data_IF_925721047514
#
_entry.id   IF_925721047514
#
_cell.length_a   1.000
_cell.length_b   1.000
_cell.length_c   1.000
_cell.angle_alpha   90.00
_cell.angle_beta   90.00
_cell.angle_gamma   90.00
#
_symmetry.space_group_name_H-M   'P 1'
#
loop_
_entity.id
_entity.type
_entity.pdbx_description
1 polymer ?
#
# COMPACT_ATOMS: atom_id res chain seq x y z
N UNK A 1 10.11 -35.03 -10.74
CA UNK A 1 11.11 -33.81 -9.77
C UNK A 1 10.77 -34.53 -8.53
N UNK A 2 11.37 -34.68 -7.20
CA UNK A 2 11.68 -34.71 -6.11
C UNK A 2 11.22 -33.74 -5.05
N UNK A 3 10.03 -33.43 -5.27
CA UNK A 3 8.97 -32.64 -3.76
C UNK A 3 9.59 -32.90 -2.53
N UNK A 4 10.77 -33.30 -2.49
CA UNK A 4 11.60 -33.98 -0.67
C UNK A 4 11.37 -33.01 -0.51
N UNK A 5 10.63 -33.20 0.83
CA UNK A 5 10.26 -31.70 1.76
C UNK A 5 11.76 -31.92 3.05
N UNK A 6 11.67 -30.66 3.51
CA UNK A 6 12.71 -30.10 4.41
C UNK A 6 13.06 -31.37 5.05
N UNK A 7 15.07 -32.46 5.29
CA UNK A 7 14.84 -33.62 6.12
C UNK A 7 14.59 -33.20 7.34
N UNK A 8 13.91 -34.18 7.64
CA UNK A 8 13.15 -34.19 8.86
C UNK A 8 14.45 -34.49 10.00
N UNK A 9 14.51 -33.60 11.18
CA UNK A 9 15.58 -33.41 11.91
C UNK A 9 14.70 -33.98 13.24
N UNK A 10 14.85 -35.17 13.47
CA UNK A 10 14.50 -36.26 14.31
C UNK A 10 12.79 -37.08 14.11
N UNK A 11 12.30 -37.76 14.22
CA UNK A 11 10.45 -38.06 14.74
C UNK A 11 9.77 -38.01 15.17
N UNK A 12 10.27 -37.48 16.85
CA UNK A 12 9.84 -36.51 17.57
C UNK A 12 9.62 -35.43 17.72
N UNK A 13 9.94 -34.63 17.28
CA UNK A 13 10.01 -32.91 17.12
C UNK A 13 8.82 -32.58 16.42
N UNK A 14 8.09 -32.06 17.45
CA UNK A 14 6.87 -31.27 16.36
C UNK A 14 7.41 -29.45 15.67
N UNK A 15 6.56 -29.48 15.00
CA UNK A 15 7.10 -28.25 13.61
C UNK A 15 6.05 -27.76 13.25
N UNK A 16 6.54 -26.57 12.62
CA UNK A 16 5.86 -26.10 11.59
C UNK A 16 6.34 -25.35 10.51
N UNK A 17 6.17 -25.71 9.54
CA UNK A 17 6.58 -24.93 7.98
C UNK A 17 5.78 -24.03 7.61
N UNK A 18 6.69 -22.80 7.22
CA UNK A 18 6.25 -21.59 6.25
C UNK A 18 6.51 -21.26 5.25
N UNK A 19 5.76 -21.31 4.11
CA UNK A 19 6.49 -20.66 2.55
C UNK A 19 5.82 -20.01 1.95
N UNK A 20 5.82 -18.91 1.27
CA UNK A 20 5.03 -17.64 0.35
C UNK A 20 3.92 -18.48 -0.13
N UNK A 21 2.87 -17.81 0.24
CA UNK A 21 1.96 -18.01 -0.92
C UNK A 21 2.23 -18.34 -2.42
N UNK A 22 1.25 -19.18 -3.56
CA UNK A 22 1.51 -19.22 -4.74
C UNK A 22 0.85 -17.97 -5.05
N UNK A 23 1.71 -16.76 -5.92
CA UNK A 23 2.01 -16.27 -7.07
C UNK A 23 2.21 -14.63 -5.91
N UNK A 24 2.83 -14.85 -4.85
CA UNK A 24 3.92 -13.76 -4.27
C UNK A 24 5.26 -14.08 -4.77
N UNK A 25 5.80 -13.02 -4.74
CA UNK A 25 7.35 -12.87 -5.54
C UNK A 25 8.08 -13.34 -4.21
N UNK A 26 9.04 -14.08 -4.62
CA UNK A 26 10.09 -14.52 -3.94
C UNK A 26 11.53 -14.13 -4.28
N UNK A 27 11.77 -12.74 -3.95
CA UNK A 27 12.78 -12.29 -4.46
C UNK A 27 14.42 -13.16 -3.62
N UNK A 28 14.05 -13.62 -2.88
CA UNK A 28 15.11 -14.21 -2.70
C UNK A 28 15.27 -15.88 -3.41
N UNK A 29 14.58 -16.42 -3.98
CA UNK A 29 14.45 -17.43 -4.59
C UNK A 29 14.69 -16.79 -6.23
N UNK A 30 14.17 -15.58 -6.86
CA UNK A 30 14.47 -14.92 -7.86
C UNK A 30 16.26 -14.63 -8.28
N UNK A 31 16.82 -13.89 -7.23
CA UNK A 31 17.92 -13.74 -6.78
C UNK A 31 18.85 -14.94 -6.77
N UNK A 32 18.72 -16.32 -6.21
CA UNK A 32 18.91 -17.73 -6.68
C UNK A 32 19.15 -18.31 -8.52
N UNK A 33 18.01 -18.01 -8.52
CA UNK A 33 17.78 -18.47 -10.15
C UNK A 33 19.18 -17.48 -10.69
N UNK A 34 18.91 -16.01 -10.36
CA UNK A 34 19.62 -15.27 -11.49
C UNK A 34 21.59 -15.67 -11.25
N UNK A 35 21.79 -15.80 -10.20
CA UNK A 35 23.03 -15.96 -9.20
C UNK A 35 23.53 -17.40 -10.14
N UNK A 36 22.60 -18.66 -10.45
CA UNK A 36 23.18 -19.57 -11.03
C UNK A 36 23.16 -19.61 -12.34
N UNK A 37 22.30 -18.76 -12.82
CA UNK A 37 22.16 -18.34 -14.35
C UNK A 37 23.79 -17.94 -14.85
N UNK A 38 24.30 -16.89 -13.99
CA UNK A 38 25.53 -16.04 -13.99
C UNK A 38 26.26 -16.93 -13.57
N UNK A 39 26.67 -18.34 -12.96
CA UNK A 39 27.36 -19.52 -12.96
C UNK A 39 27.32 -20.20 -13.88
N UNK A 40 26.24 -20.24 -14.43
CA UNK A 40 26.55 -21.10 -15.96
C UNK A 40 25.81 -22.63 -15.31
N UNK A 41 25.01 -22.64 -14.12
CA UNK A 41 24.17 -23.87 -13.43
C UNK A 41 23.07 -23.52 -14.45
N UNK A 42 22.93 -24.21 -15.58
CA UNK A 42 21.74 -24.19 -16.34
C UNK A 42 20.25 -24.66 -16.11
N UNK A 43 20.69 -26.22 -15.05
CA UNK A 43 19.40 -27.24 -14.51
C UNK A 43 18.99 -26.60 -13.74
N UNK A 44 19.24 -25.50 -13.33
CA UNK A 44 17.99 -24.98 -12.13
C UNK A 44 17.00 -23.99 -13.11
N UNK A 45 16.02 -24.71 -12.53
CA UNK A 45 14.16 -23.43 -13.60
C UNK A 45 13.43 -23.13 -12.83
N UNK A 46 13.52 -23.52 -11.29
CA UNK A 46 12.26 -23.32 -10.61
C UNK A 46 13.08 -23.27 -9.06
N UNK A 47 12.91 -22.33 -8.24
CA UNK A 47 13.36 -22.42 -6.73
C UNK A 47 12.19 -21.60 -5.96
N UNK A 48 11.77 -21.82 -4.48
CA UNK A 48 11.60 -21.41 -3.87
C UNK A 48 12.09 -21.07 -2.23
N UNK A 49 11.46 -20.03 -1.91
CA UNK A 49 11.98 -20.07 0.18
C UNK A 49 10.81 -20.51 0.67
N UNK A 50 11.56 -21.01 1.84
CA UNK A 50 10.43 -21.78 2.91
C UNK A 50 11.33 -21.59 4.58
N UNK A 51 10.43 -22.15 5.79
CA UNK A 51 11.34 -21.83 6.71
C UNK A 51 10.68 -23.14 7.47
N UNK A 52 11.31 -23.75 8.48
CA UNK A 52 10.76 -24.66 9.14
C UNK A 52 11.54 -24.24 10.59
N UNK A 53 10.32 -24.23 11.72
CA UNK A 53 10.62 -24.06 12.93
C UNK A 53 10.55 -25.15 13.91
N UNK A 54 11.21 -25.63 14.53
CA UNK A 54 10.89 -27.42 15.40
C UNK A 54 10.67 -26.71 16.65
N UNK A 55 10.54 -27.79 17.46
CA UNK A 55 9.93 -27.20 18.72
C UNK A 55 10.72 -28.92 19.17
N UNK A 56 11.30 -28.37 20.31
CA UNK A 56 11.82 -29.78 21.30
C UNK A 56 10.87 -29.67 22.08
N UNK A 57 9.97 -28.88 22.74
CA UNK A 57 9.18 -29.25 23.82
C UNK A 57 7.37 -29.96 23.34
N UNK A 58 7.03 -30.88 24.33
CA UNK A 58 5.27 -31.12 23.54
C UNK A 58 4.97 -29.84 23.67
N UNK A 59 3.87 -29.88 22.02
CA UNK A 59 3.17 -28.60 22.02
C UNK A 59 1.83 -29.33 21.48
N UNK A 60 1.22 -29.16 21.64
CA UNK A 60 -0.26 -29.87 20.76
C UNK A 60 -0.37 -29.23 19.79
N UNK A 61 -1.28 -29.43 18.49
CA UNK A 61 -1.53 -29.02 17.23
C UNK A 61 -2.15 -27.86 17.37
N UNK A 62 -2.67 -27.65 18.70
CA UNK A 62 -3.68 -26.55 19.02
C UNK A 62 -2.78 -25.29 19.46
N UNK A 63 -1.90 -25.17 19.98
CA UNK A 63 -0.74 -24.31 20.09
C UNK A 63 0.25 -24.40 18.81
N UNK A 64 0.40 -25.10 18.17
CA UNK A 64 1.30 -24.72 17.24
C UNK A 64 0.97 -23.98 16.10
N UNK A 65 -0.74 -24.44 15.80
CA UNK A 65 -1.87 -22.96 14.91
C UNK A 65 -2.13 -22.24 15.31
N UNK A 66 -2.15 -21.92 16.84
CA UNK A 66 -1.86 -20.53 17.80
C UNK A 66 -0.36 -19.93 17.24
N UNK A 67 0.32 -20.28 17.86
CA UNK A 67 1.86 -19.81 17.35
C UNK A 67 2.23 -19.86 15.90
N UNK A 68 1.37 -20.69 14.87
CA UNK A 68 1.82 -20.33 13.47
C UNK A 68 1.45 -18.81 13.17
N UNK A 69 -0.14 -18.48 13.42
CA UNK A 69 -0.61 -17.64 13.01
C UNK A 69 -0.16 -15.91 13.53
N UNK A 70 -0.01 -16.71 15.10
CA UNK A 70 0.12 -15.49 16.04
C UNK A 70 1.82 -14.75 15.67
N UNK A 71 2.59 -15.43 15.45
CA UNK A 71 3.96 -15.41 15.37
C UNK A 71 4.95 -15.43 14.14
N UNK A 72 4.45 -16.74 13.57
CA UNK A 72 5.66 -17.37 12.37
C UNK A 72 4.99 -17.06 11.62
N UNK A 73 3.55 -17.26 10.95
CA UNK A 73 3.20 -16.84 9.86
C UNK A 73 2.23 -15.72 9.49
N UNK A 74 2.90 -14.61 8.26
CA UNK A 74 1.86 -13.62 7.87
C UNK A 74 0.86 -14.49 7.04
N UNK A 75 -0.42 -14.79 7.04
CA UNK A 75 -1.65 -15.15 6.34
C UNK A 75 -1.36 -14.57 5.00
N UNK A 76 -1.45 -13.07 4.99
CA UNK A 76 -1.58 -11.89 4.07
C UNK A 76 -0.91 -12.62 2.30
N UNK A 77 0.66 -13.18 2.87
CA UNK A 77 1.49 -13.55 1.91
C UNK A 77 2.00 -14.87 2.21
N UNK A 78 2.11 -15.63 3.32
CA UNK A 78 2.23 -16.46 3.32
C UNK A 78 1.41 -17.56 4.20
N UNK A 79 1.71 -19.16 3.57
CA UNK A 79 0.78 -20.03 4.37
C UNK A 79 1.90 -20.83 5.39
N UNK A 80 1.04 -21.77 5.98
CA UNK A 80 1.89 -22.79 6.76
C UNK A 80 1.48 -24.17 6.89
N UNK A 81 2.22 -25.11 7.11
CA UNK A 81 1.88 -26.79 8.23
C UNK A 81 1.73 -26.83 9.41
N UNK A 82 1.24 -27.96 9.83
CA UNK A 82 2.11 -28.26 11.32
C UNK A 82 2.09 -29.66 11.21
N UNK A 83 3.16 -30.30 11.82
CA UNK A 83 3.80 -31.29 11.65
C UNK A 83 3.21 -32.03 10.22
N UNK A 84 3.62 -31.23 9.05
CA UNK A 84 2.99 -32.16 7.89
C UNK A 84 3.94 -31.36 7.09
N UNK A 85 4.84 -31.81 5.93
CA UNK A 85 5.18 -30.98 5.56
C UNK A 85 4.89 -30.18 4.10
N UNK A 86 5.32 -28.76 3.49
CA UNK A 86 4.99 -28.16 3.36
C UNK A 86 5.18 -28.12 1.58
N UNK A 87 4.56 -28.46 0.65
CA UNK A 87 5.07 -28.02 -1.41
C UNK A 87 5.16 -27.34 -1.35
N UNK A 88 6.68 -26.52 -1.96
CA UNK A 88 6.61 -25.69 -2.66
C UNK A 88 5.88 -24.74 -3.21
N UNK A 89 5.59 -23.69 -3.08
CA UNK A 89 4.55 -22.68 -3.78
C UNK A 89 4.71 -22.28 -5.35
N UNK A 90 5.41 -23.30 -6.02
CA UNK A 90 5.38 -23.29 -7.25
C UNK A 90 4.29 -23.29 -7.93
N UNK A 91 3.85 -22.44 -9.24
CA UNK A 91 2.73 -22.09 -9.74
C UNK A 91 3.00 -23.13 -11.27
N UNK A 92 2.32 -23.85 -11.63
CA UNK A 92 2.25 -24.60 -12.49
C UNK A 92 2.16 -23.68 -13.51
N UNK A 93 3.02 -24.20 -14.68
CA UNK A 93 3.08 -22.70 -16.03
C UNK A 93 1.58 -23.27 -16.88
N UNK A 94 1.14 -24.74 -16.62
CA UNK A 94 0.25 -25.68 -17.22
C UNK A 94 -1.10 -24.08 -16.72
N UNK A 95 -1.51 -23.58 -16.10
CA UNK A 95 -2.15 -22.73 -15.62
C UNK A 95 -2.09 -21.34 -16.09
N UNK A 96 -1.71 -21.72 -17.31
CA UNK A 96 -0.84 -20.30 -17.55
C UNK A 96 -1.73 -19.03 -18.11
N UNK A 97 -0.92 -17.70 -17.76
CA UNK A 97 -1.63 -16.33 -17.86
C UNK A 97 -2.38 -16.88 -18.90
N UNK A 98 -3.79 -16.43 -18.91
CA UNK A 98 -4.98 -16.04 -19.45
C UNK A 98 -4.84 -14.85 -20.41
N UNK A 99 -4.43 -14.75 -22.02
CA UNK A 99 -4.93 -13.71 -23.05
C UNK A 99 -6.42 -13.48 -23.32
N UNK A 100 -7.15 -13.83 -22.47
CA UNK A 100 -8.43 -13.53 -22.41
C UNK A 100 -8.70 -11.96 -21.73
N UNK A 101 -9.47 -11.05 -22.88
CA UNK A 101 -10.01 -10.22 -23.30
C UNK A 101 -11.26 -10.53 -22.50
N UNK A 102 -12.02 -10.05 -21.18
CA UNK A 102 -13.28 -10.02 -20.91
C UNK A 102 -14.17 -8.54 -21.89
N UNK A 103 -15.06 -9.07 -22.36
CA UNK A 103 -16.23 -7.65 -22.88
C UNK A 103 -17.22 -7.56 -21.89
N UNK A 104 -17.17 -6.07 -21.13
CA UNK A 104 -18.12 -5.78 -19.74
C UNK A 104 -19.44 -5.04 -20.60
N UNK A 105 -20.78 -5.86 -20.51
CA UNK A 105 -21.88 -5.34 -20.78
C UNK A 105 -22.03 -3.82 -20.09
N UNK A 106 -22.08 -2.67 -20.07
CA UNK A 106 -22.34 -1.99 -19.72
C UNK A 106 -22.52 -0.34 -20.69
N UNK A 107 -23.03 -0.60 -21.70
CA UNK A 107 -23.50 0.76 -22.72
C UNK A 107 -24.93 0.65 -22.60
N UNK A 108 -25.84 -0.53 -22.42
CA UNK A 108 -27.33 -0.81 -21.61
C UNK A 108 -27.72 -0.84 -20.46
N UNK A 109 -26.64 -1.27 -19.59
CA UNK A 109 -27.02 -1.26 -18.17
C UNK A 109 -27.14 0.09 -17.95
N UNK A 110 -28.72 -0.51 -17.12
CA UNK A 110 -29.56 0.56 -16.13
C UNK A 110 -28.94 0.34 -14.63
N UNK A 111 -29.15 1.49 -14.28
CA UNK A 111 -28.27 2.07 -13.00
C UNK A 111 -28.52 0.91 -11.57
N UNK A 112 -28.93 0.05 -11.66
CA UNK A 112 -29.08 -0.90 -11.27
C UNK A 112 -28.28 -2.14 -11.34
N UNK A 113 -28.15 -2.21 -12.95
CA UNK A 113 -26.64 -3.04 -13.45
C UNK A 113 -25.52 -2.21 -12.94
N UNK A 114 -25.77 -0.90 -13.39
CA UNK A 114 -24.25 -0.06 -13.25
C UNK A 114 -23.80 -0.41 -11.60
N UNK A 115 -24.56 0.06 -10.22
CA UNK A 115 -24.19 -0.30 -9.45
C UNK A 115 -23.80 -1.34 -9.10
N UNK A 116 -24.62 -2.86 -9.66
CA UNK A 116 -24.37 -4.02 -9.20
C UNK A 116 -22.38 -4.53 -9.81
N UNK A 117 -22.65 -3.99 -11.28
CA UNK A 117 -21.28 -4.05 -11.66
C UNK A 117 -19.57 -3.35 -10.96
N UNK A 118 -20.20 -1.85 -10.35
CA UNK A 118 -19.56 -1.48 -9.50
C UNK A 118 -18.89 -1.91 -8.18
N UNK A 119 -20.09 -2.51 -8.07
CA UNK A 119 -19.89 -3.72 -6.48
C UNK A 119 -19.29 -4.54 -6.58
N UNK A 120 -19.38 -5.90 -7.51
CA UNK A 120 -18.92 -7.52 -8.11
C UNK A 120 -17.24 -6.90 -8.59
N UNK A 121 -17.29 -6.14 -9.55
CA UNK A 121 -15.84 -5.76 -9.65
C UNK A 121 -14.81 -5.29 -9.10
N UNK A 122 -15.95 -4.39 -7.53
CA UNK A 122 -14.96 -3.70 -6.53
C UNK A 122 -13.89 -2.58 -7.29
N UNK A 123 -14.74 -1.73 -8.55
CA UNK A 123 -14.27 -0.31 -9.38
C UNK A 123 -14.30 1.08 -8.26
N UNK A 124 -14.89 0.15 -7.20
CA UNK A 124 -14.70 1.90 -6.26
C UNK A 124 -15.72 3.05 -6.80
N UNK A 125 -16.84 2.77 -7.77
CA UNK A 125 -16.95 3.95 -8.47
C UNK A 125 -18.66 4.27 -8.13
N UNK A 126 -19.07 5.60 -8.14
CA UNK A 126 -20.07 6.00 -7.64
C UNK A 126 -21.15 6.04 -9.07
N UNK A 127 -22.49 6.18 -8.95
CA UNK A 127 -22.96 6.18 -9.74
C UNK A 127 -23.42 6.95 -10.80
N UNK A 128 -23.29 8.31 -10.45
CA UNK A 128 -22.70 9.39 -12.17
C UNK A 128 -21.21 8.77 -12.22
N UNK A 129 -20.16 8.29 -11.63
CA UNK A 129 -19.06 8.37 -12.42
C UNK A 129 -19.46 6.63 -13.27
N UNK A 130 -20.17 6.08 -13.18
CA UNK A 130 -20.46 4.29 -13.86
C UNK A 130 -21.55 5.26 -14.81
N UNK A 131 -22.16 5.89 -14.77
CA UNK A 131 -23.25 6.81 -15.99
C UNK A 131 -22.11 7.64 -16.86
N UNK A 132 -21.06 8.59 -16.34
CA UNK A 132 -20.35 9.01 -17.20
C UNK A 132 -19.66 8.27 -17.88
N UNK A 133 -19.05 7.16 -17.88
CA UNK A 133 -18.15 5.95 -18.35
C UNK A 133 -19.45 5.03 -19.44
N UNK A 134 -21.17 4.76 -18.87
CA UNK A 134 -21.60 4.51 -19.86
C UNK A 134 -22.07 5.63 -20.89
N UNK A 135 -22.11 6.70 -20.67
CA UNK A 135 -22.35 7.92 -22.04
C UNK A 135 -20.98 7.79 -22.84
N UNK A 136 -20.02 7.60 -22.47
CA UNK A 136 -18.77 7.17 -23.35
C UNK A 136 -19.07 6.02 -24.34
N UNK A 137 -18.78 4.72 -23.74
CA UNK A 137 -19.42 3.67 -24.57
C UNK A 137 -19.95 3.62 -25.19
N UNK A 138 -21.58 4.13 -25.15
CA UNK A 138 -22.64 4.15 -25.54
C UNK A 138 -22.56 5.18 -27.00
N UNK A 139 -21.31 6.48 -26.96
CA UNK A 139 -21.34 7.33 -28.03
C UNK A 139 -20.21 6.18 -28.77
N UNK A 140 -19.17 5.15 -28.13
CA UNK A 140 -18.25 4.21 -28.92
C UNK A 140 -18.66 3.44 -29.54
N UNK A 141 -20.27 3.38 -29.48
CA UNK A 141 -21.25 2.07 -30.15
C UNK A 141 -20.66 1.28 -29.13
N UNK A 142 -20.09 0.41 -28.55
CA UNK A 142 -19.41 -0.66 -27.84
C UNK A 142 -19.22 -0.51 -26.55
N UNK A 143 -19.05 -1.93 -25.81
CA UNK A 143 -18.78 -2.22 -24.70
C UNK A 143 -17.32 -1.98 -24.46
N UNK A 144 -17.18 -2.13 -23.18
CA UNK A 144 -15.40 -1.58 -22.44
C UNK A 144 -14.90 -3.09 -22.09
N UNK A 145 -13.56 -3.27 -22.58
CA UNK A 145 -13.03 -4.39 -22.00
C UNK A 145 -12.84 -4.31 -20.72
N UNK A 146 -12.84 -5.40 -19.62
CA UNK A 146 -12.22 -5.57 -18.31
C UNK A 146 -10.90 -4.76 -18.07
N UNK A 147 -9.84 -4.41 -18.78
CA UNK A 147 -8.53 -3.40 -18.98
C UNK A 147 -8.69 -1.70 -18.74
N UNK A 148 -9.86 -1.56 -19.48
CA UNK A 148 -10.61 -0.32 -19.75
C UNK A 148 -11.48 0.14 -18.73
N UNK A 149 -12.17 -0.88 -18.15
CA UNK A 149 -13.09 -0.31 -17.27
C UNK A 149 -12.19 -0.12 -15.77
N UNK A 150 -11.48 -1.07 -15.66
CA UNK A 150 -10.23 -1.06 -14.38
C UNK A 150 -9.34 0.06 -14.52
N UNK A 151 -8.51 0.64 -15.43
CA UNK A 151 -7.83 1.69 -15.92
C UNK A 151 -8.89 2.62 -15.25
N UNK A 152 -9.95 3.08 -16.08
CA UNK A 152 -11.10 3.65 -15.26
C UNK A 152 -11.05 4.28 -14.06
N UNK A 153 -11.47 3.44 -13.29
CA UNK A 153 -11.64 3.04 -12.08
C UNK A 153 -10.41 3.28 -10.77
N UNK A 154 -9.50 2.63 -11.24
CA UNK A 154 -7.82 3.32 -10.93
C UNK A 154 -7.65 4.88 -10.67
N UNK A 155 -8.08 5.24 -12.51
CA UNK A 155 -7.19 6.67 -12.95
C UNK A 155 -8.33 7.71 -12.11
N UNK A 156 -9.89 7.05 -11.94
CA UNK A 156 -10.76 7.95 -11.19
C UNK A 156 -10.87 7.65 -9.63
N UNK A 157 -10.27 6.96 -9.05
CA UNK A 157 -9.82 6.88 -7.29
C UNK A 157 -9.69 8.61 -7.08
N UNK A 158 -9.98 8.13 -5.62
CA UNK A 158 -9.44 9.77 -4.82
C UNK A 158 -8.03 9.53 -4.46
N UNK A 159 -7.37 8.36 -4.62
CA UNK A 159 -5.68 8.55 -4.28
C UNK A 159 -5.52 8.85 -5.59
N UNK A 160 -5.87 8.70 -6.36
CA UNK A 160 -5.07 9.48 -8.10
C UNK A 160 -5.51 10.36 -8.47
N UNK A 161 -7.15 11.31 -8.13
CA UNK A 161 -7.64 12.04 -8.79
C UNK A 161 -7.51 13.49 -7.40
N UNK A 162 -7.78 13.31 -6.11
CA UNK A 162 -7.35 13.83 -5.26
C UNK A 162 -8.61 14.50 -5.25
N UNK A 163 -10.03 14.19 -5.28
CA UNK A 163 -11.11 14.65 -5.37
C UNK A 163 -11.56 15.49 -4.21
N UNK A 164 -11.35 15.56 -3.25
CA UNK A 164 -11.62 16.34 -1.87
C UNK A 164 -10.61 17.14 -2.00
N UNK A 165 -9.27 17.43 -2.22
CA UNK A 165 -8.55 18.83 -2.92
C UNK A 165 -8.87 19.49 -4.11
N UNK A 166 -9.65 19.18 -4.71
CA UNK A 166 -9.87 19.67 -5.89
C UNK A 166 -11.88 20.01 -5.97
N UNK A 167 -12.45 19.79 -4.75
CA UNK A 167 -13.53 19.92 -4.79
C UNK A 167 -14.10 21.66 -4.33
N UNK A 168 -15.22 22.06 -4.55
CA UNK A 168 -15.96 22.92 -4.03
C UNK A 168 -16.36 22.73 -2.66
N UNK A 169 -15.94 23.22 -1.82
CA UNK A 169 -16.42 23.23 -0.31
C UNK A 169 -17.50 24.25 0.16
N UNK A 170 -18.23 24.21 0.56
CA UNK A 170 -19.05 25.05 1.23
C UNK A 170 -18.96 25.40 2.67
N UNK A 171 -18.57 25.86 3.32
CA UNK A 171 -18.30 26.39 4.73
C UNK A 171 -19.08 27.03 5.41
N UNK A 172 -20.26 26.16 6.25
CA UNK A 172 -20.86 27.28 7.48
C UNK A 172 -20.41 27.06 8.42
N UNK A 173 -19.83 28.58 9.24
CA UNK A 173 -19.80 28.63 9.98
C UNK A 173 -20.29 29.18 11.27
N UNK A 174 -20.68 28.50 12.26
CA UNK A 174 -21.78 29.34 13.33
C UNK A 174 -20.61 30.36 13.85
N UNK A 175 -20.64 31.56 14.43
CA UNK A 175 -19.44 32.41 15.34
C UNK A 175 -19.75 31.96 16.18
N UNK A 176 -18.20 31.71 16.70
CA UNK A 176 -17.92 31.08 17.84
C UNK A 176 -17.76 32.61 19.13
N UNK A 177 -18.93 32.78 19.67
CA UNK A 177 -18.98 33.93 20.47
C UNK A 177 -18.70 33.03 22.08
N UNK A 178 -17.64 33.45 22.57
CA UNK A 178 -17.54 33.22 24.20
C UNK A 178 -18.44 33.54 25.12
N UNK A 179 -19.86 33.75 24.26
CA UNK A 179 -21.35 33.79 25.11
C UNK A 179 -22.19 33.31 24.63
N UNK A 180 -22.99 32.53 25.01
CA UNK A 180 -23.91 31.35 24.66
C UNK A 180 -24.55 32.56 23.94
N UNK A 181 -24.95 32.65 22.82
CA UNK A 181 -25.70 32.92 21.44
C UNK A 181 -27.66 32.82 21.52
N UNK A 182 -28.20 33.29 21.63
CA UNK A 182 -29.73 32.54 21.26
C UNK A 182 -29.90 32.38 19.79
N UNK A 183 -30.52 31.52 19.86
CA UNK A 183 -30.85 30.92 18.33
C UNK A 183 -30.75 31.66 17.16
N UNK A 184 -31.57 32.57 17.31
CA UNK A 184 -32.13 34.12 16.58
C UNK A 184 -30.57 35.05 16.13
N UNK A 185 -29.48 34.76 16.72
CA UNK A 185 -28.61 35.72 16.45
C UNK A 185 -27.25 34.69 15.72
N UNK A 186 -27.37 33.96 16.10
CA UNK A 186 -26.27 32.85 15.21
C UNK A 186 -26.45 33.23 13.25
N UNK A 187 -24.95 34.26 13.35
CA UNK A 187 -24.68 34.50 12.06
C UNK A 187 -23.82 33.11 11.45
N UNK A 188 -24.53 32.96 10.67
CA UNK A 188 -23.75 31.61 9.67
C UNK A 188 -23.10 32.13 8.62
N UNK A 189 -21.89 32.60 8.66
CA UNK A 189 -20.40 32.79 7.18
C UNK A 189 -21.10 31.56 6.90
N UNK A 190 -21.31 32.05 5.46
CA UNK A 190 -20.83 31.24 4.42
C UNK A 190 -20.09 31.51 3.64
N UNK A 191 -18.94 30.43 3.82
CA UNK A 191 -17.61 30.92 2.60
C UNK A 191 -17.80 29.53 1.77
N UNK A 192 -17.28 30.09 0.17
CA UNK A 192 -16.93 29.04 -0.64
C UNK A 192 -15.30 28.97 -0.62
N UNK A 193 -14.96 27.68 -0.78
CA UNK A 193 -13.36 27.29 -1.43
C UNK A 193 -13.56 26.14 -2.49
N UNK A 194 -12.59 26.86 -3.52
CA UNK A 194 -12.53 26.35 -4.92
C UNK A 194 -11.49 24.99 -4.58
N UNK A 195 -11.48 24.42 -4.46
CA UNK A 195 -10.48 23.28 -3.68
C UNK A 195 -9.25 24.21 -3.02
N UNK A 196 -8.68 22.86 -2.14
CA UNK A 196 -8.34 23.07 -1.07
C UNK A 196 -6.89 23.33 -1.44
N UNK A 197 -6.48 22.30 -2.82
CA UNK A 197 -4.83 22.71 -3.02
C UNK A 197 -4.70 23.69 -3.91
N UNK A 198 -5.41 24.40 -4.60
CA UNK A 198 -5.42 25.21 -4.95
C UNK A 198 -5.29 26.66 -4.19
N UNK A 199 -6.17 26.50 -3.55
CA UNK A 199 -7.07 27.54 -2.81
C UNK A 199 -5.76 27.99 -1.40
N UNK A 200 -5.23 27.01 -1.15
CA UNK A 200 -3.98 27.38 0.18
C UNK A 200 -2.33 26.72 -0.31
N UNK A 201 -2.40 25.80 -0.81
CA UNK A 201 -0.99 25.30 -0.69
C UNK A 201 -0.40 26.02 -2.18
N UNK A 202 -1.28 25.26 -3.58
CA UNK A 202 -0.04 26.30 -4.44
C UNK A 202 -0.27 27.93 -4.52
N UNK A 203 -1.21 28.03 -4.22
CA UNK A 203 -1.88 29.44 -4.18
C UNK A 203 -0.77 30.66 -3.23
N UNK A 204 0.15 29.94 -2.23
CA UNK A 204 1.08 30.12 -1.41
C UNK A 204 2.53 30.74 -2.17
N UNK A 205 2.56 29.14 -3.00
CA UNK A 205 3.93 29.10 -3.58
C UNK A 205 4.10 30.30 -4.89
N UNK A 206 2.53 30.84 -5.49
CA UNK A 206 2.41 31.60 -6.12
C UNK A 206 2.47 32.39 -5.92
N UNK A 207 2.27 32.78 -4.67
CA UNK A 207 2.06 34.11 -4.46
C UNK A 207 3.46 34.70 -3.77
N UNK A 208 4.35 34.05 -3.36
CA UNK A 208 6.13 34.19 -2.91
C UNK A 208 6.81 33.89 -4.07
N UNK A 209 6.75 33.20 -5.15
CA UNK A 209 6.90 33.74 -6.86
C UNK A 209 8.37 33.47 -6.67
N UNK A 210 9.38 32.46 -5.51
CA UNK A 210 10.46 32.65 -5.31
C UNK A 210 11.21 31.94 -6.73
N UNK A 211 12.54 32.48 -7.36
CA UNK A 211 13.00 32.51 -8.08
C UNK A 211 14.31 30.94 -7.84
N UNK A 212 14.42 30.56 -7.33
CA UNK A 212 14.95 29.59 -6.92
C UNK A 212 14.03 28.39 -6.49
N UNK A 213 12.37 28.31 -6.92
CA UNK A 213 11.98 27.27 -6.83
C UNK A 213 11.72 26.97 -8.41
N UNK A 214 12.57 26.03 -9.15
CA UNK A 214 12.63 25.30 -10.38
C UNK A 214 11.02 24.96 -10.67
N UNK A 215 10.58 23.94 -9.65
CA UNK A 215 9.24 23.12 -10.12
C UNK A 215 8.85 22.69 -8.97
N UNK A 216 7.44 23.42 -8.91
CA UNK A 216 6.17 22.48 -7.85
C UNK A 216 5.00 22.02 -8.98
N UNK A 217 4.59 21.40 -8.21
CA UNK A 217 2.77 21.04 -8.58
C UNK A 217 3.05 20.36 -10.42
N UNK A 218 4.21 20.16 -11.05
CA UNK A 218 3.71 19.71 -12.38
C UNK A 218 4.59 18.40 -12.65
N UNK A 219 5.49 17.91 -12.18
CA UNK A 219 6.25 16.92 -11.79
C UNK A 219 5.82 15.94 -10.47
N UNK A 220 6.72 14.50 -10.52
CA UNK A 220 6.64 13.54 -9.13
C UNK A 220 7.27 14.03 -7.73
N UNK A 221 8.52 14.96 -8.18
CA UNK A 221 9.33 15.58 -7.03
C UNK A 221 8.91 17.13 -6.95
N UNK A 222 9.47 18.10 -5.82
CA UNK A 222 9.32 19.33 -6.49
C UNK A 222 11.26 19.70 -6.50
N UNK A 223 11.71 20.75 -7.00
CA UNK A 223 12.87 21.21 -7.29
C UNK A 223 13.05 22.66 -6.64
N UNK A 224 13.99 22.87 -5.82
CA UNK A 224 14.70 23.99 -5.59
C UNK A 224 16.02 24.49 -5.90
N UNK A 225 16.63 25.58 -6.16
CA UNK A 225 17.65 26.02 -6.65
C UNK A 225 18.55 25.77 -4.93
N UNK A 226 19.80 25.53 -5.18
CA UNK A 226 20.33 24.99 -3.36
C UNK A 226 21.70 25.97 -4.16
N UNK A 227 22.30 25.56 -5.30
CA UNK A 227 23.32 26.65 -5.39
C UNK A 227 23.69 27.27 -6.71
N UNK A 228 24.85 27.79 -7.36
CA UNK A 228 25.43 27.75 -9.04
C UNK A 228 25.19 26.64 -9.75
N UNK A 229 25.39 25.07 -9.05
CA UNK A 229 25.84 24.14 -9.32
C UNK A 229 25.03 23.01 -9.28
N UNK A 230 24.00 23.12 -7.99
CA UNK A 230 23.13 22.02 -7.42
C UNK A 230 21.62 22.41 -7.53
N UNK A 231 20.65 21.66 -7.67
CA UNK A 231 19.73 21.84 -7.45
C UNK A 231 19.49 20.75 -6.75
N UNK A 232 18.17 20.58 -5.06
CA UNK A 232 17.56 19.59 -4.63
C UNK A 232 16.22 19.02 -4.98
N UNK A 233 16.02 17.72 -5.15
CA UNK A 233 14.76 17.20 -5.25
C UNK A 233 14.41 17.11 -3.86
N UNK A 234 13.07 17.29 -3.86
CA UNK A 234 11.90 16.52 -2.54
C UNK A 234 10.51 16.14 -3.16
N UNK A 235 10.11 14.85 -2.36
CA UNK A 235 9.54 14.11 -2.26
C UNK A 235 8.98 13.78 -0.76
N UNK A 236 7.87 13.54 -0.87
CA UNK A 236 7.04 13.27 0.70
C UNK A 236 5.59 12.52 -0.06
N UNK A 237 5.83 11.42 0.45
CA UNK A 237 4.74 10.21 0.39
C UNK A 237 3.99 9.44 1.45
N UNK A 238 3.20 8.84 1.84
CA UNK A 238 2.74 8.51 2.54
C UNK A 238 2.05 6.70 1.93
N UNK A 239 2.33 5.85 3.03
CA UNK A 239 1.71 4.43 2.47
C UNK A 239 0.82 3.48 3.35
N UNK A 240 0.06 4.28 3.78
CA UNK A 240 -0.79 3.89 5.32
C UNK A 240 -1.31 3.11 5.48
N UNK A 241 -2.47 3.11 4.52
CA UNK A 241 -3.51 1.11 4.48
C UNK A 241 -2.70 0.44 4.08
N UNK A 242 -1.22 0.01 3.02
CA UNK A 242 -1.08 -1.43 2.86
C UNK A 242 -0.32 -1.55 4.13
N UNK A 243 0.68 -0.87 5.05
CA UNK A 243 0.79 -0.59 6.09
C UNK A 243 0.68 -1.24 7.29
N UNK A 244 -0.39 -1.04 6.93
CA UNK A 244 -1.65 -0.90 8.54
C UNK A 244 -2.09 -3.05 8.22
N UNK A 245 -2.32 -3.71 6.92
CA UNK A 245 -2.21 -4.94 6.66
C UNK A 245 -1.02 -5.58 6.82
N UNK A 246 -0.12 -5.02 6.25
CA UNK A 246 1.43 -5.16 6.10
C UNK A 246 2.62 -4.77 6.16
N UNK A 247 3.18 -4.61 7.49
CA UNK A 247 3.92 -3.32 7.68
C UNK A 247 5.35 -3.37 6.81
N UNK A 248 6.00 -4.45 6.79
CA UNK A 248 6.99 -4.31 5.96
C UNK A 248 7.42 -4.40 4.11
N UNK A 249 6.28 -4.81 4.17
CA UNK A 249 6.25 -4.87 2.29
C UNK A 249 5.50 -3.12 2.09
N UNK A 250 4.51 -2.68 2.78
CA UNK A 250 3.91 -1.72 2.79
C UNK A 250 4.87 -0.32 3.48
N UNK A 251 5.81 -0.53 4.18
CA UNK A 251 6.91 0.56 4.47
C UNK A 251 8.23 0.41 2.97
N UNK A 252 7.72 -0.62 2.80
CA UNK A 252 9.09 -0.88 2.00
C UNK A 252 9.03 -0.18 0.26
N UNK A 253 7.49 -0.47 -0.09
CA UNK A 253 7.06 -0.22 -0.95
C UNK A 253 6.72 1.48 -0.90
N UNK A 254 6.30 2.04 -0.31
CA UNK A 254 6.62 3.03 0.15
C UNK A 254 7.70 4.01 -0.03
N UNK A 255 9.10 3.61 0.96
CA UNK A 255 10.37 4.08 0.77
C UNK A 255 10.42 3.74 -0.87
N UNK A 256 10.55 3.08 -1.53
CA UNK A 256 10.50 2.35 -2.95
C UNK A 256 10.00 3.55 -3.82
N UNK A 257 8.78 4.12 -3.78
CA UNK A 257 8.15 4.77 -4.44
C UNK A 257 8.58 6.32 -4.35
N UNK A 258 8.62 6.74 -3.16
CA UNK A 258 9.18 8.14 -3.00
C UNK A 258 10.86 8.55 -3.69
N UNK A 259 11.79 7.01 -3.40
CA UNK A 259 13.20 7.09 -4.40
C UNK A 259 12.74 6.62 -5.93
N UNK A 260 11.95 6.40 -6.44
CA UNK A 260 11.54 6.38 -7.68
C UNK A 260 10.98 7.67 -8.19
N UNK A 261 10.41 8.59 -7.33
CA UNK A 261 9.81 9.77 -7.78
C UNK A 261 10.92 11.17 -8.16
N UNK A 262 11.89 10.81 -7.31
CA UNK A 262 13.21 11.45 -7.44
C UNK A 262 13.77 11.09 -8.32
N UNK A 263 13.93 9.81 -8.39
CA UNK A 263 14.86 9.43 -9.78
C UNK A 263 13.58 9.68 -10.87
N UNK A 264 12.67 9.98 -11.08
CA UNK A 264 11.90 10.40 -12.38
C UNK A 264 11.60 11.24 -12.52
N UNK A 265 12.51 12.66 -11.92
CA UNK A 265 12.92 13.72 -11.75
C UNK A 265 14.42 14.08 -12.65
N UNK A 266 14.58 12.84 -12.98
CA UNK A 266 16.54 12.63 -13.10
C UNK A 266 17.26 12.97 -12.09
N UNK A 267 16.95 13.33 -10.64
CA UNK A 267 17.70 13.97 -9.28
C UNK A 267 18.32 12.44 -8.92
N UNK A 268 19.72 12.41 -8.15
CA UNK A 268 20.05 11.13 -7.88
C UNK A 268 19.53 11.29 -6.27
N UNK A 269 18.49 10.42 -5.72
CA UNK A 269 18.76 10.00 -4.21
C UNK A 269 19.78 10.14 -3.57
N UNK A 270 19.97 11.08 -2.14
CA UNK A 270 21.08 11.26 -1.13
C UNK A 270 20.65 11.13 0.18
N UNK A 271 19.78 11.26 0.36
CA UNK A 271 18.74 11.06 2.18
C UNK A 271 17.63 10.80 2.03
N UNK A 272 17.24 9.76 3.01
CA UNK A 272 15.94 9.63 3.08
C UNK A 272 15.67 9.68 4.92
N UNK A 273 14.38 10.20 5.00
CA UNK A 273 13.94 10.12 6.46
C UNK A 273 12.69 9.30 6.49
N UNK A 274 12.08 8.86 8.03
CA UNK A 274 10.61 8.47 7.37
C UNK A 274 10.08 9.15 9.21
N UNK A 275 8.43 9.23 8.56
CA UNK A 275 7.80 9.61 10.01
C UNK A 275 6.97 8.95 10.37
N UNK A 276 6.50 8.01 11.11
CA UNK A 276 5.57 7.09 11.41
C UNK A 276 5.01 8.08 12.57
N UNK A 277 3.67 7.63 12.97
CA UNK A 277 2.40 7.96 13.65
C UNK A 277 1.65 6.44 14.04
N UNK A 278 1.77 6.26 15.09
CA UNK A 278 0.85 4.87 16.01
C UNK A 278 0.12 5.28 16.83
N UNK A 279 -0.47 4.40 17.34
CA UNK A 279 -1.75 4.64 18.01
C UNK A 279 -0.87 4.29 19.74
N UNK A 280 -1.40 4.27 20.96
CA UNK A 280 -0.29 3.92 22.18
C UNK A 280 -0.04 2.89 21.92
N UNK A 281 1.49 3.04 22.39
CA UNK A 281 1.89 1.58 22.48
C UNK A 281 2.04 1.00 23.89
N UNK A 282 0.99 0.68 24.59
CA UNK A 282 0.47 -0.42 25.33
C UNK A 282 1.56 -1.49 25.45
N UNK A 283 1.87 -1.89 26.02
CA UNK A 283 2.82 -3.05 26.80
C UNK A 283 1.89 -3.57 27.84
N UNK A 284 0.99 -3.90 27.78
CA UNK A 284 0.47 -4.93 28.79
C UNK A 284 -1.06 -5.03 28.47
N UNK A 285 -1.49 -6.42 28.82
CA UNK A 285 -2.77 -7.37 28.54
C UNK A 285 -3.34 -6.41 29.28
N UNK A 286 -3.86 -5.42 29.64
CA UNK A 286 -5.13 -4.77 30.30
C UNK A 286 -6.22 -4.29 29.43
N UNK A 287 -6.98 -5.18 29.44
CA UNK A 287 -8.37 -4.67 29.40
C UNK A 287 -9.23 -4.51 28.78
N UNK A 288 -8.31 -3.06 27.85
CA UNK A 288 -8.87 -2.32 27.28
C UNK A 288 -8.28 -2.28 25.83
N UNK A 289 -7.93 -3.07 25.39
CA UNK A 289 -7.42 -3.50 23.96
C UNK A 289 -8.45 -2.20 23.03
N UNK A 290 -8.81 -1.38 21.92
CA UNK A 290 -9.89 -1.17 21.68
C UNK A 290 -9.41 -2.54 20.20
N UNK A 291 -11.08 -3.05 19.95
CA UNK A 291 -11.51 -3.61 19.18
C UNK A 291 -10.58 -3.52 17.53
N UNK A 292 -9.44 -3.85 17.26
CA UNK A 292 -9.09 -3.28 15.83
C UNK A 292 -9.84 -4.24 15.04
N UNK A 293 -10.33 -3.87 13.68
CA UNK A 293 -10.74 -4.36 13.21
C UNK A 293 -9.86 -5.59 12.30
N UNK A 294 -10.35 -6.73 11.71
CA UNK A 294 -10.15 -8.11 11.31
C UNK A 294 -9.03 -7.58 10.37
N UNK A 295 -7.56 -8.26 10.67
CA UNK A 295 -6.89 -8.03 9.31
C UNK A 295 -5.82 -6.98 10.11
N UNK A 296 -6.12 -6.32 10.91
CA UNK A 296 -5.66 -5.04 11.26
C UNK A 296 -4.15 -5.15 12.53
N UNK A 297 -3.19 -5.16 12.27
CA UNK A 297 -2.02 -5.61 12.99
C UNK A 297 -2.04 -4.10 14.29
N UNK A 298 -1.84 -4.58 15.92
CA UNK A 298 -1.78 -3.91 16.30
C UNK A 298 -0.05 -2.72 16.48
N UNK A 299 -0.12 -1.91 17.22
CA UNK A 299 0.83 -1.23 16.83
C UNK A 299 2.34 -1.79 17.59
N UNK A 300 2.54 -2.30 18.50
CA UNK A 300 3.91 -2.80 18.73
C UNK A 300 4.12 -3.98 17.84
N UNK A 301 3.24 -4.97 17.37
CA UNK A 301 3.80 -5.57 16.09
C UNK A 301 3.95 -5.00 14.93
N UNK A 302 3.29 -3.75 14.85
CA UNK A 302 3.73 -3.20 13.55
C UNK A 302 5.16 -2.79 13.46
N UNK A 303 5.60 -1.75 14.55
CA UNK A 303 6.79 -1.63 14.73
C UNK A 303 7.93 -2.66 14.72
N UNK A 304 7.61 -3.72 15.66
CA UNK A 304 8.56 -4.74 15.64
C UNK A 304 8.65 -5.41 14.18
N UNK A 305 7.43 -5.46 13.18
CA UNK A 305 7.79 -6.41 12.23
C UNK A 305 8.43 -5.42 11.24
N UNK A 306 8.24 -4.09 11.09
CA UNK A 306 9.29 -3.13 10.26
C UNK A 306 10.71 -3.03 10.42
N UNK A 307 10.87 -3.04 11.75
CA UNK A 307 12.13 -2.93 12.23
C UNK A 307 13.60 -4.19 11.80
N UNK A 308 13.09 -4.90 11.17
CA UNK A 308 13.45 -6.37 10.36
C UNK A 308 14.62 -5.79 9.21
N UNK A 309 15.49 -5.26 9.23
CA UNK A 309 16.43 -5.02 7.79
C UNK A 309 16.13 -3.88 6.87
N UNK A 310 16.93 -3.09 6.93
CA UNK A 310 16.64 -2.29 5.83
C UNK A 310 18.38 -1.96 6.40
N UNK A 311 19.94 -2.10 4.82
CA UNK A 311 20.60 -1.67 5.32
C UNK A 311 20.82 -1.14 3.51
N UNK A 312 21.18 -0.03 3.28
CA UNK A 312 21.03 0.63 1.72
C UNK A 312 21.36 2.22 1.78
N UNK A 313 20.25 3.18 2.80
CA UNK A 313 20.68 4.66 2.39
C UNK A 313 20.36 4.94 4.33
N UNK A 314 21.36 5.74 4.44
CA UNK A 314 21.46 6.32 6.16
C UNK A 314 19.97 6.93 6.38
N UNK A 315 19.22 6.10 7.04
CA UNK A 315 18.07 6.60 7.58
C UNK A 315 18.78 7.76 8.71
N UNK A 316 18.34 9.22 8.70
CA UNK A 316 18.24 10.09 9.74
C UNK A 316 17.31 10.08 10.26
N UNK A 317 17.17 9.98 11.66
CA UNK A 317 16.75 10.00 12.83
C UNK A 317 14.72 10.07 12.98
N UNK A 318 14.01 9.65 12.99
CA UNK A 318 12.65 9.61 13.02
C UNK A 318 12.12 10.02 14.45
N UNK A 319 11.32 11.18 14.31
CA UNK A 319 10.93 11.78 15.69
C UNK A 319 9.34 11.16 16.31
N UNK A 320 9.24 10.11 17.09
CA UNK A 320 7.90 9.69 17.20
C UNK A 320 6.92 10.79 17.70
N UNK A 321 6.60 11.86 17.42
CA UNK A 321 5.60 12.82 17.00
C UNK A 321 5.61 14.03 15.83
N UNK A 322 4.13 13.73 15.53
CA UNK A 322 4.14 14.90 14.54
C UNK A 322 4.27 14.80 13.63
N UNK A 323 3.30 14.97 12.03
CA UNK A 323 3.78 14.72 10.50
C UNK A 323 3.66 13.65 9.99
N UNK A 324 3.69 13.84 8.83
CA UNK A 324 3.33 12.75 7.87
C UNK A 324 4.44 12.67 6.44
N UNK A 325 5.03 10.92 6.57
CA UNK A 325 5.69 10.86 5.44
C UNK A 325 7.34 10.06 5.62
N UNK A 326 7.46 9.80 4.00
CA UNK A 326 9.20 9.74 3.88
C UNK A 326 9.33 10.90 3.33
N UNK A 327 10.27 11.04 3.47
CA UNK A 327 11.07 12.51 3.26
C UNK A 327 12.45 12.49 2.05
N UNK A 328 12.34 12.43 0.97
CA UNK A 328 14.13 12.16 0.03
C UNK A 328 14.32 13.18 -0.41
#
# INVERSE_FOLDING_TARGET
MANDPLPIANSQSSFIEVTLLPGVTDSVAENLLRAAKLLGIDGLEQAATGKRIVFHQDIDAAGLHTLAKEHFANEVIQRFTVNTPIAPPFIDEATGASDQVEVIPLKDADDSALMTLSKTRRLSLDLAEMQAIRSYYQKEHRDPTDVELEMLAQTWSEHCVHKTFKALISLEQEAISDKPLLPANRLSLTASVNGLLKTYIRAATDKLNKPWVRSAFVDNAGIIEFDEHWDLAFKVETHNHPSALEPFGGANTGLGGCIRDVLGVSARPIANTDVLCFGPITNNQSTNNPVLPTGVLPPPTRLRRRGARHRGLRQQDGHPHREWGHLV
#
